data_IF_220717211216
#
_entry.id   IF_220717211216
#
_cell.length_a   1.000
_cell.length_b   1.000
_cell.length_c   1.000
_cell.angle_alpha   90.00
_cell.angle_beta   90.00
_cell.angle_gamma   90.00
#
_symmetry.space_group_name_H-M   'P 1'
#
loop_
_entity.id
_entity.type
_entity.pdbx_description
1 polymer ?
#
# COMPACT_ATOMS: atom_id res chain seq x y z
N UNK A 1 -4.62 4.50 -26.90
CA UNK A 1 -3.61 3.46 -26.68
C UNK A 1 -4.27 1.98 -25.75
N UNK A 2 -3.64 1.08 -26.77
CA UNK A 2 -4.10 -0.55 -26.20
C UNK A 2 -2.38 -0.82 -25.46
N UNK A 3 -2.84 -1.31 -24.45
CA UNK A 3 -1.58 -1.92 -23.86
C UNK A 3 -0.94 -2.80 -23.92
N UNK A 4 0.47 -3.46 -24.61
CA UNK A 4 0.61 -4.10 -25.17
C UNK A 4 2.14 -4.41 -23.98
N UNK A 5 1.44 -6.17 -23.33
CA UNK A 5 2.49 -6.47 -22.19
C UNK A 5 4.08 -6.71 -22.87
N UNK A 6 4.97 -6.54 -22.23
CA UNK A 6 6.28 -7.11 -22.52
C UNK A 6 6.33 -8.27 -22.92
N UNK A 7 7.15 -8.90 -23.79
CA UNK A 7 7.39 -10.13 -24.28
C UNK A 7 8.99 -10.89 -23.51
N UNK A 8 9.27 -9.77 -23.44
CA UNK A 8 10.73 -9.91 -22.74
C UNK A 8 11.36 -9.53 -21.41
N UNK A 9 12.50 -10.00 -20.48
CA UNK A 9 12.61 -9.26 -19.65
C UNK A 9 13.52 -8.02 -19.58
N UNK A 10 12.49 -6.69 -19.16
CA UNK A 10 13.23 -5.54 -19.31
C UNK A 10 14.05 -5.33 -17.99
N UNK A 11 14.99 -4.14 -18.23
CA UNK A 11 16.10 -3.32 -17.58
C UNK A 11 14.85 -3.08 -16.61
N UNK A 12 15.46 -2.23 -15.73
CA UNK A 12 14.89 -1.41 -14.45
C UNK A 12 14.19 -0.47 -14.78
N UNK A 13 14.45 0.58 -15.89
CA UNK A 13 13.68 1.61 -16.69
C UNK A 13 12.97 1.04 -17.36
N UNK A 14 13.35 0.17 -18.20
CA UNK A 14 11.81 -0.25 -19.14
C UNK A 14 10.53 -0.81 -18.00
N UNK A 15 11.07 -1.25 -16.76
CA UNK A 15 9.69 -1.43 -16.22
C UNK A 15 9.13 -0.46 -15.30
N UNK A 16 9.37 0.64 -15.58
CA UNK A 16 8.94 1.53 -14.76
C UNK A 16 8.26 2.26 -15.62
N UNK A 17 9.20 1.97 -16.98
CA UNK A 17 7.99 2.70 -18.28
C UNK A 17 7.12 1.87 -18.50
N UNK A 18 6.84 0.86 -18.09
CA UNK A 18 5.90 -0.21 -18.23
C UNK A 18 4.86 0.05 -17.45
N UNK A 19 4.90 0.11 -16.33
CA UNK A 19 4.34 0.84 -15.14
C UNK A 19 3.41 1.98 -15.39
N UNK A 20 4.08 2.81 -15.93
CA UNK A 20 3.32 4.17 -16.22
C UNK A 20 2.36 4.13 -17.44
N UNK A 21 3.13 3.30 -18.60
CA UNK A 21 1.75 2.66 -19.54
C UNK A 21 0.95 2.30 -19.40
N UNK A 22 0.98 0.61 -18.29
CA UNK A 22 -0.12 0.07 -17.40
C UNK A 22 -0.98 1.24 -17.16
N UNK A 23 -0.66 2.08 -16.09
CA UNK A 23 -1.33 2.73 -15.28
C UNK A 23 -2.24 4.13 -16.49
N UNK A 24 -1.43 4.81 -17.27
CA UNK A 24 -1.74 5.48 -18.51
C UNK A 24 -2.93 4.91 -18.78
N UNK A 25 -2.94 3.43 -19.68
CA UNK A 25 -4.17 2.90 -20.50
C UNK A 25 -5.43 2.30 -19.38
N UNK A 26 -4.93 1.86 -18.29
CA UNK A 26 -5.99 1.20 -17.26
C UNK A 26 -6.38 2.47 -16.24
N UNK A 27 -6.16 3.98 -16.35
CA UNK A 27 -6.69 4.56 -15.30
C UNK A 27 -8.22 4.95 -15.63
N UNK A 28 -8.21 5.54 -16.90
CA UNK A 28 -10.02 5.37 -17.41
C UNK A 28 -10.95 4.35 -16.49
N UNK A 29 -10.64 3.38 -16.61
CA UNK A 29 -11.52 2.40 -15.73
C UNK A 29 -10.95 2.30 -14.69
N UNK A 30 -10.04 2.86 -13.83
CA UNK A 30 -9.33 2.38 -12.65
C UNK A 30 -10.08 3.64 -11.39
N UNK A 31 -10.20 4.46 -12.06
CA UNK A 31 -10.15 5.79 -11.44
C UNK A 31 -11.73 5.67 -10.38
N UNK A 32 -12.83 5.19 -11.37
CA UNK A 32 -14.09 4.88 -10.53
C UNK A 32 -13.86 4.14 -9.41
N UNK A 33 -13.43 2.98 -9.24
CA UNK A 33 -12.33 2.05 -8.31
C UNK A 33 -11.49 3.11 -6.98
N UNK A 34 -11.27 3.85 -7.12
CA UNK A 34 -10.09 4.44 -6.32
C UNK A 34 -11.17 5.37 -5.76
N UNK A 35 -12.02 6.00 -6.43
CA UNK A 35 -13.11 6.89 -5.94
C UNK A 35 -14.18 6.25 -4.91
N UNK A 36 -14.37 5.23 -5.26
CA UNK A 36 -15.21 4.32 -4.28
C UNK A 36 -14.48 4.20 -2.85
N UNK A 37 -13.28 4.01 -3.05
CA UNK A 37 -12.06 3.53 -1.91
C UNK A 37 -12.14 5.16 -0.96
N UNK A 38 -12.03 6.14 -2.00
CA UNK A 38 -11.63 7.69 -1.06
C UNK A 38 -13.00 8.01 -0.27
N UNK A 39 -14.27 7.97 -1.19
CA UNK A 39 -15.51 8.02 -0.67
C UNK A 39 -15.70 7.53 0.65
N UNK A 40 -15.33 5.84 0.78
CA UNK A 40 -15.20 5.18 2.05
C UNK A 40 -14.55 5.91 3.20
N UNK A 41 -13.17 5.92 2.96
CA UNK A 41 -11.93 6.77 3.62
C UNK A 41 -13.22 8.13 3.96
N UNK A 42 -13.81 8.90 3.27
CA UNK A 42 -14.55 10.58 3.72
C UNK A 42 -15.14 10.30 4.84
N UNK A 43 -16.36 9.00 4.37
CA UNK A 43 -17.57 8.53 4.99
C UNK A 43 -17.00 8.09 6.92
N UNK A 44 -15.31 7.78 6.49
CA UNK A 44 -14.73 7.31 7.91
C UNK A 44 -14.56 8.32 8.76
N UNK A 45 -14.19 9.23 7.90
CA UNK A 45 -13.60 10.52 8.64
C UNK A 45 -14.57 11.35 9.21
N UNK A 46 -15.99 11.59 8.61
CA UNK A 46 -16.87 12.10 9.63
C UNK A 46 -17.86 11.10 10.16
N UNK A 47 -17.70 10.06 10.32
CA UNK A 47 -18.18 9.18 11.65
C UNK A 47 -17.01 9.12 12.77
N UNK A 48 -15.60 9.40 12.27
CA UNK A 48 -14.75 9.81 13.62
C UNK A 48 -14.11 11.00 13.68
N UNK A 49 -15.22 12.14 14.18
CA UNK A 49 -15.49 13.31 14.12
C UNK A 49 -15.05 13.86 15.57
N UNK A 50 -13.63 13.87 16.19
CA UNK A 50 -13.07 14.37 17.61
C UNK A 50 -13.82 15.63 18.08
N UNK A 51 -13.88 15.90 19.17
CA UNK A 51 -14.95 17.07 19.81
C UNK A 51 -13.71 18.35 19.60
N UNK A 52 -14.52 18.93 19.07
CA UNK A 52 -13.64 20.20 19.12
C UNK A 52 -12.78 20.57 20.65
N UNK A 53 -11.77 21.11 20.50
CA UNK A 53 -10.82 21.13 21.64
C UNK A 53 -11.46 23.05 22.41
N UNK A 54 -11.67 22.43 23.81
CA UNK A 54 -11.94 23.30 24.80
C UNK A 54 -11.25 24.62 25.09
N UNK A 55 -12.38 25.39 24.80
CA UNK A 55 -10.63 26.80 25.17
C UNK A 55 -9.86 26.73 26.68
N UNK A 56 -8.90 26.97 26.48
CA UNK A 56 -7.81 26.09 27.56
C UNK A 56 -7.07 25.11 27.79
N UNK A 57 -7.50 24.32 26.84
CA UNK A 57 -6.70 22.65 26.60
C UNK A 57 -5.45 22.69 26.06
N UNK A 58 -4.82 22.18 26.54
CA UNK A 58 -2.95 21.96 26.34
C UNK A 58 -3.40 20.70 25.19
N UNK A 59 -2.09 20.90 24.05
CA UNK A 59 -1.99 19.72 22.98
C UNK A 59 -2.05 18.22 23.37
N UNK A 60 -0.97 18.16 24.60
CA UNK A 60 -1.43 16.69 24.84
C UNK A 60 -2.66 16.08 25.50
N UNK A 61 -3.46 17.63 26.09
CA UNK A 61 -5.06 16.89 26.59
C UNK A 61 -5.72 16.90 25.16
N UNK A 62 -5.54 17.26 24.29
CA UNK A 62 -5.92 17.66 23.10
C UNK A 62 -5.99 15.91 22.30
N UNK A 63 -4.96 15.14 22.27
CA UNK A 63 -4.13 14.42 21.85
C UNK A 63 -5.13 12.66 23.27
N UNK A 64 -5.32 13.14 23.97
CA UNK A 64 -5.09 12.17 25.09
C UNK A 64 -6.58 11.83 25.03
N UNK A 65 -7.56 13.26 24.50
CA UNK A 65 -8.84 12.82 23.92
C UNK A 65 -9.39 12.25 22.74
N UNK A 66 -8.39 12.96 21.88
CA UNK A 66 -8.57 12.05 20.35
C UNK A 66 -8.23 10.53 20.40
N UNK A 67 -6.84 10.48 20.84
CA UNK A 67 -6.69 8.98 21.38
C UNK A 67 -8.22 8.07 21.75
N UNK A 68 -8.51 8.86 22.87
CA UNK A 68 -9.97 7.89 23.74
C UNK A 68 -11.47 8.02 22.33
N UNK A 69 -10.97 8.59 21.71
CA UNK A 69 -12.51 8.75 20.65
C UNK A 69 -12.21 7.80 19.64
N UNK A 70 -10.77 7.43 19.14
CA UNK A 70 -10.45 6.77 17.96
C UNK A 70 -10.54 4.94 18.62
N UNK A 71 -10.56 4.97 19.89
CA UNK A 71 -11.32 3.70 21.29
C UNK A 71 -12.62 3.22 21.46
N UNK A 72 -13.54 4.32 20.73
CA UNK A 72 -15.09 3.95 21.01
C UNK A 72 -15.16 2.85 19.43
N UNK A 73 -16.00 2.20 20.20
CA UNK A 73 -16.42 0.60 18.78
C UNK A 73 -16.97 1.63 18.36
N UNK A 74 -17.55 2.30 17.49
CA UNK A 74 -17.99 2.80 16.86
C UNK A 74 -16.90 3.29 15.82
N UNK A 75 -15.84 3.49 16.10
CA UNK A 75 -14.46 3.84 15.25
C UNK A 75 -14.15 2.85 14.62
N UNK A 76 -13.75 1.77 15.73
CA UNK A 76 -13.19 0.69 15.57
C UNK A 76 -13.83 -0.25 14.55
N UNK A 77 -15.29 -0.25 14.04
CA UNK A 77 -16.16 -1.31 13.38
C UNK A 77 -16.09 0.07 12.18
N UNK A 78 -16.05 0.93 12.20
CA UNK A 78 -15.67 2.14 10.65
C UNK A 78 -14.47 1.71 10.40
N UNK A 79 -13.50 1.59 10.97
CA UNK A 79 -12.14 1.21 10.39
C UNK A 79 -11.71 0.25 9.46
N UNK A 80 -12.47 -1.09 10.51
CA UNK A 80 -12.75 -2.34 10.13
C UNK A 80 -13.37 -2.48 8.81
N UNK A 81 -15.13 -1.72 8.67
CA UNK A 81 -15.18 -2.02 7.70
C UNK A 81 -14.50 -0.96 6.18
N UNK A 82 -13.84 0.08 6.68
CA UNK A 82 -13.12 0.96 5.68
C UNK A 82 -11.83 0.23 5.06
N UNK A 83 -10.93 -0.77 5.78
CA UNK A 83 -10.21 -1.37 5.63
C UNK A 83 -10.54 -2.39 4.89
N UNK A 84 -11.74 -3.14 4.84
CA UNK A 84 -12.26 -4.39 3.90
C UNK A 84 -12.49 -4.21 2.80
N UNK A 85 -13.33 -2.74 2.54
CA UNK A 85 -13.44 -1.69 1.79
C UNK A 85 -12.32 -1.54 0.49
N UNK A 86 -11.06 -0.88 1.07
CA UNK A 86 -9.96 -1.00 0.42
C UNK A 86 -9.42 -1.80 0.33
N UNK A 87 -9.23 -3.10 0.35
CA UNK A 87 -9.30 -4.13 0.18
C UNK A 87 -9.56 -5.20 -0.68
N UNK A 88 -10.80 -4.78 -0.82
CA UNK A 88 -11.91 -5.19 -2.06
C UNK A 88 -11.59 -4.34 -3.19
N UNK A 89 -11.25 -2.94 -3.20
CA UNK A 89 -11.12 -2.34 -3.91
C UNK A 89 -9.47 -2.52 -5.24
N UNK A 90 -8.75 -2.74 -3.93
CA UNK A 90 -7.44 -2.73 -4.09
C UNK A 90 -7.20 -4.05 -4.85
N UNK A 91 -8.04 -5.21 -4.46
CA UNK A 91 -7.91 -5.82 -5.59
C UNK A 91 -8.99 -6.04 -6.90
N UNK A 92 -10.25 -5.11 -6.74
CA UNK A 92 -10.55 -4.77 -8.15
C UNK A 92 -9.60 -4.16 -8.90
N UNK A 93 -8.88 -3.20 -8.50
CA UNK A 93 -7.91 -2.47 -9.16
C UNK A 93 -6.53 -3.96 -10.12
N UNK A 94 -6.42 -4.24 -8.95
CA UNK A 94 -5.11 -5.12 -10.00
C UNK A 94 -6.41 -5.58 -10.72
N UNK A 95 -7.51 -6.53 -10.58
CA UNK A 95 -7.95 -7.65 -11.23
C UNK A 95 -8.34 -6.41 -13.04
N UNK A 96 -8.99 -5.55 -12.82
CA UNK A 96 -9.06 -4.45 -13.53
C UNK A 96 -7.83 -4.25 -14.30
N UNK A 97 -6.54 -4.12 -13.92
CA UNK A 97 -5.32 -3.96 -14.49
C UNK A 97 -4.80 -5.33 -15.46
N UNK A 98 -5.07 -6.53 -14.74
CA UNK A 98 -4.60 -7.79 -14.99
C UNK A 98 -5.49 -8.08 -16.35
N UNK A 99 -6.41 -7.68 -16.52
CA UNK A 99 -7.58 -7.78 -17.87
C UNK A 99 -6.99 -7.05 -18.95
N UNK A 100 -6.54 -5.55 -18.43
CA UNK A 100 -5.90 -4.65 -19.52
C UNK A 100 -4.61 -4.91 -19.89
N UNK A 101 -4.21 -5.84 -18.62
CA UNK A 101 -2.50 -6.36 -19.46
C UNK A 101 -2.88 -7.50 -20.02
N UNK A 102 -3.44 -8.43 -20.32
CA UNK A 102 -4.30 -9.30 -21.22
C UNK A 102 -4.70 -8.91 -22.15
N UNK A 103 -4.82 -7.61 -22.58
CA UNK A 103 -5.97 -7.49 -23.32
C UNK A 103 -7.15 -6.94 -23.81
N UNK A 104 -8.00 -7.83 -22.87
CA UNK A 104 -9.33 -7.96 -22.12
C UNK A 104 -9.70 -6.50 -21.81
N UNK A 105 -10.78 -5.77 -23.03
CA UNK A 105 -11.19 -5.00 -22.79
C UNK A 105 -12.57 -5.09 -22.71
N UNK A 106 -13.17 -6.11 -22.27
CA UNK A 106 -14.30 -6.29 -21.93
C UNK A 106 -14.69 -6.02 -20.36
N UNK A 107 -13.82 -6.27 -19.63
CA UNK A 107 -14.17 -5.84 -18.24
C UNK A 107 -14.78 -5.15 -18.09
N UNK A 108 -15.58 -5.16 -17.11
CA UNK A 108 -16.34 -4.01 -16.45
C UNK A 108 -16.09 -3.75 -15.11
N UNK A 109 -16.00 -2.66 -14.56
CA UNK A 109 -15.99 -2.09 -13.12
C UNK A 109 -16.80 -3.00 -11.88
N UNK A 110 -17.94 -3.60 -12.11
CA UNK A 110 -18.99 -4.32 -11.47
C UNK A 110 -18.17 -5.78 -11.49
N UNK A 111 -17.85 -6.47 -12.63
CA UNK A 111 -17.07 -7.40 -12.49
C UNK A 111 -15.69 -7.47 -12.04
N UNK A 112 -15.35 -6.11 -11.75
CA UNK A 112 -13.55 -6.64 -11.41
C UNK A 112 -13.70 -6.13 -9.60
N UNK A 113 -14.83 -5.41 -9.25
CA UNK A 113 -15.58 -5.47 -7.95
C UNK A 113 -16.05 -6.38 -7.63
N UNK A 114 -16.45 -7.35 -8.48
CA UNK A 114 -17.06 -9.18 -8.27
C UNK A 114 -15.73 -9.57 -7.52
N UNK A 115 -14.97 -9.55 -8.13
CA UNK A 115 -13.57 -10.35 -8.47
C UNK A 115 -12.85 -10.52 -7.13
N UNK A 116 -12.56 -8.85 -6.96
CA UNK A 116 -11.88 -8.26 -5.07
C UNK A 116 -12.98 -9.18 -4.57
N UNK A 117 -14.50 -8.99 -4.56
CA UNK A 117 -15.39 -9.47 -3.31
C UNK A 117 -14.80 -10.80 -3.27
N UNK A 118 -15.26 -11.74 -4.66
CA UNK A 118 -15.50 -13.10 -4.14
C UNK A 118 -13.87 -13.96 -3.61
N UNK A 119 -12.97 -13.15 -3.63
CA UNK A 119 -11.45 -13.22 -3.37
C UNK A 119 -10.77 -12.75 -1.82
N UNK A 120 -11.90 -11.91 -1.16
CA UNK A 120 -11.68 -11.52 -0.21
C UNK A 120 -11.68 -12.62 1.20
N UNK A 121 -11.79 -13.80 1.31
CA UNK A 121 -11.57 -14.76 2.17
C UNK A 121 -10.33 -15.22 1.85
N UNK A 122 -9.67 -15.60 0.41
CA UNK A 122 -7.98 -15.81 0.38
C UNK A 122 -7.54 -14.56 0.61
N UNK A 123 -7.87 -12.91 0.52
CA UNK A 123 -7.05 -11.75 0.33
C UNK A 123 -6.76 -11.69 2.28
N UNK A 124 -8.13 -12.22 3.29
CA UNK A 124 -8.00 -11.89 4.54
C UNK A 124 -6.95 -12.97 5.14
N UNK A 125 -7.30 -14.54 4.68
CA UNK A 125 -5.94 -15.26 5.09
C UNK A 125 -4.73 -15.05 4.97
N UNK A 126 -4.51 -14.61 3.20
CA UNK A 126 -2.99 -14.40 3.38
C UNK A 126 -2.59 -13.28 3.86
N UNK A 127 -3.13 -11.73 4.04
CA UNK A 127 -2.81 -10.79 4.82
C UNK A 127 -2.96 -11.19 6.54
N UNK A 128 -4.05 -12.07 7.36
CA UNK A 128 -3.43 -12.40 8.43
C UNK A 128 -2.21 -13.25 8.52
N UNK A 129 -1.74 -14.16 7.92
CA UNK A 129 -0.49 -15.04 7.66
C UNK A 129 1.00 -13.71 7.60
N UNK A 130 0.18 -13.04 6.70
CA UNK A 130 1.56 -11.97 6.57
C UNK A 130 1.66 -11.14 7.44
N UNK A 131 0.73 -10.49 7.95
CA UNK A 131 0.68 -9.93 9.69
C UNK A 131 1.32 -10.68 10.29
N UNK A 132 1.26 -11.94 10.56
CA UNK A 132 1.66 -13.03 11.35
C UNK A 132 3.34 -13.44 11.74
N UNK A 133 3.89 -13.18 10.24
CA UNK A 133 4.83 -13.18 9.72
C UNK A 133 5.28 -12.07 10.43
N UNK A 134 5.29 -11.02 9.79
CA UNK A 134 5.83 -9.52 9.90
C UNK A 134 5.50 -9.24 11.61
N UNK A 135 4.73 -9.40 12.08
CA UNK A 135 4.18 -9.09 13.62
C UNK A 135 5.03 -9.94 14.43
N UNK A 136 5.58 -11.43 14.00
CA UNK A 136 6.81 -12.14 14.38
C UNK A 136 8.13 -11.72 14.53
N UNK A 137 8.44 -10.73 13.18
CA UNK A 137 9.88 -9.93 14.01
C UNK A 137 9.50 -8.35 14.19
N UNK A 138 7.95 -7.92 14.18
CA UNK A 138 8.22 -5.98 14.97
C UNK A 138 8.30 -6.78 16.21
N UNK A 139 7.62 -7.50 17.16
CA UNK A 139 7.00 -7.88 18.55
C UNK A 139 8.33 -7.59 19.21
N UNK A 140 9.68 -8.47 18.62
CA UNK A 140 10.51 -8.43 19.46
C UNK A 140 11.45 -7.32 19.67
N UNK A 141 11.39 -6.13 18.15
CA UNK A 141 11.74 -5.12 17.90
C UNK A 141 11.16 -4.09 18.86
N UNK A 142 9.67 -4.17 19.54
CA UNK A 142 8.75 -3.33 19.83
C UNK A 142 9.09 -3.49 21.69
N UNK A 143 9.74 -4.75 22.17
CA UNK A 143 9.56 -5.20 23.33
C UNK A 143 11.24 -4.99 23.41
N UNK A 144 12.76 -4.85 22.71
CA UNK A 144 13.70 -4.36 23.26
C UNK A 144 13.79 -2.76 23.08
N UNK A 145 12.93 -2.40 22.16
CA UNK A 145 12.97 -0.40 22.15
C UNK A 145 12.28 -0.31 23.18
N UNK A 146 10.94 -1.12 24.11
CA UNK A 146 10.17 -1.09 25.35
C UNK A 146 11.08 -0.84 26.45
N UNK A 147 12.12 -1.88 26.20
CA UNK A 147 12.66 -2.13 27.45
C UNK A 147 14.24 -1.26 27.65
N UNK A 148 14.56 -0.56 26.20
CA UNK A 148 15.64 0.69 26.35
C UNK A 148 15.09 1.72 27.21
N UNK A 149 14.00 2.38 26.68
CA UNK A 149 13.15 3.21 27.04
C UNK A 149 13.16 3.20 28.47
N UNK A 150 12.59 2.11 29.08
CA UNK A 150 12.85 2.02 31.06
C UNK A 150 13.95 1.77 31.01
N UNK A 151 14.81 1.41 30.75
CA UNK A 151 16.51 1.06 31.50
C UNK A 151 16.95 3.03 31.90
N UNK A 152 16.36 3.49 30.01
CA UNK A 152 17.12 4.91 30.11
C UNK A 152 16.40 5.93 31.35
N UNK A 153 15.34 5.97 31.62
CA UNK A 153 14.10 6.35 32.49
C UNK A 153 14.61 5.70 33.99
N UNK A 154 15.26 4.52 34.33
CA UNK A 154 15.42 4.24 35.77
C UNK A 154 17.28 5.03 35.50
N UNK A 155 18.13 5.56 34.70
CA UNK A 155 19.08 5.67 35.35
C UNK A 155 20.47 4.76 34.55
N UNK A 156 20.00 3.52 34.62
CA UNK A 156 20.86 2.31 33.93
C UNK A 156 21.20 2.09 33.08
N UNK A 157 21.32 3.37 31.96
CA UNK A 157 22.09 2.86 30.49
C UNK A 157 23.49 2.55 30.55
N UNK A 158 24.01 1.80 29.93
CA UNK A 158 25.91 1.28 29.64
C UNK A 158 25.57 1.33 28.23
N UNK A 159 26.88 1.92 27.65
CA UNK A 159 27.22 1.87 26.26
C UNK A 159 26.52 0.49 25.53
N UNK A 160 27.54 -0.09 26.37
CA UNK A 160 27.19 -1.39 25.61
C UNK A 160 26.33 -2.19 25.63
N UNK A 161 25.21 -2.17 26.26
CA UNK A 161 23.95 -2.14 26.31
C UNK A 161 23.21 -1.46 24.78
N UNK A 162 23.79 -0.04 24.73
CA UNK A 162 22.57 0.82 24.22
C UNK A 162 23.33 0.28 22.50
N UNK A 163 24.42 -0.48 22.47
CA UNK A 163 25.23 -0.29 21.29
C UNK A 163 24.59 -1.79 20.61
N UNK A 164 24.40 -2.74 21.53
CA UNK A 164 24.12 -4.20 21.54
C UNK A 164 22.17 -3.71 21.21
N UNK A 165 21.80 -3.59 21.85
CA UNK A 165 20.24 -2.98 21.14
C UNK A 165 20.31 -2.45 20.19
N UNK A 166 21.01 -1.15 19.48
CA UNK A 166 20.88 -0.33 18.27
C UNK A 166 21.48 -1.76 16.89
N UNK A 167 22.55 -2.99 17.52
CA UNK A 167 22.78 -3.64 16.70
C UNK A 167 21.59 -4.60 15.95
N UNK A 168 20.84 -5.05 17.45
CA UNK A 168 19.48 -5.91 17.50
C UNK A 168 19.12 -5.60 16.20
N UNK A 169 18.22 -4.16 17.01
CA UNK A 169 17.52 -3.36 16.08
C UNK A 169 17.53 -3.34 14.58
N UNK A 170 19.10 -2.77 14.28
CA UNK A 170 19.57 -2.73 13.14
C UNK A 170 19.17 -4.55 12.02
N UNK A 171 19.54 -5.49 13.20
CA UNK A 171 19.40 -6.43 12.39
C UNK A 171 17.94 -6.99 12.12
N UNK A 172 16.94 -6.77 13.21
CA UNK A 172 15.53 -6.95 12.64
C UNK A 172 14.70 -6.36 11.51
N UNK A 173 15.29 -4.62 11.88
CA UNK A 173 14.80 -4.10 10.48
C UNK A 173 15.12 -4.83 8.86
N UNK A 174 16.34 -4.71 8.87
CA UNK A 174 16.88 -5.77 7.63
C UNK A 174 16.07 -7.13 7.72
N UNK A 175 15.97 -8.01 8.57
CA UNK A 175 15.17 -9.26 8.47
C UNK A 175 13.83 -9.00 7.97
N UNK A 176 13.59 -7.85 8.29
CA UNK A 176 11.80 -7.35 8.35
C UNK A 176 11.78 -6.98 6.51
N UNK A 177 13.05 -5.91 6.17
CA UNK A 177 12.99 -5.10 5.14
C UNK A 177 13.19 -6.58 3.70
N UNK A 178 14.00 -7.50 4.01
CA UNK A 178 13.86 -8.59 3.64
C UNK A 178 12.99 -9.46 3.35
N UNK A 179 12.36 -9.76 4.25
CA UNK A 179 11.29 -10.83 4.37
C UNK A 179 9.75 -9.88 3.95
N UNK A 180 9.64 -8.73 4.10
CA UNK A 180 8.69 -8.22 3.46
C UNK A 180 8.95 -7.89 1.93
N UNK A 181 10.02 -7.35 0.99
CA UNK A 181 10.26 -7.83 -0.37
C UNK A 181 10.02 -9.14 -0.76
N UNK A 182 10.30 -10.24 -0.29
CA UNK A 182 10.11 -11.73 -0.24
C UNK A 182 8.36 -11.86 -0.84
N UNK A 183 7.65 -11.15 0.33
CA UNK A 183 5.85 -11.38 0.28
C UNK A 183 5.33 -10.35 -0.04
N UNK A 184 5.79 -9.28 -0.63
CA UNK A 184 4.66 -8.60 -1.28
C UNK A 184 4.15 -8.33 -2.47
N UNK A 185 4.19 -9.56 -3.39
CA UNK A 185 3.45 -10.17 -4.80
C UNK A 185 2.45 -10.81 -4.34
N UNK A 186 1.83 -10.78 -3.18
CA UNK A 186 0.98 -12.15 -2.65
C UNK A 186 -0.27 -11.61 -3.21
N UNK A 187 -1.00 -10.44 -3.38
CA UNK A 187 -1.83 -10.07 -3.88
C UNK A 187 -2.04 -10.13 -5.46
N UNK A 188 -0.87 -9.54 -6.04
CA UNK A 188 -1.17 -9.90 -7.40
C UNK A 188 -0.87 -11.49 -8.13
N UNK A 189 -0.23 -12.59 -6.95
CA UNK A 189 -0.45 -14.07 -7.11
C UNK A 189 -1.86 -14.13 -7.23
N UNK A 190 -2.44 -13.96 -6.13
CA UNK A 190 -3.71 -14.13 -5.95
C UNK A 190 -4.70 -13.88 -7.37
N UNK A 191 -4.33 -12.75 -7.59
CA UNK A 191 -5.57 -12.22 -8.71
C UNK A 191 -5.16 -12.34 -10.07
N UNK A 192 -3.88 -12.87 -10.39
CA UNK A 192 -3.34 -13.52 -11.93
C UNK A 192 -3.23 -14.78 -12.10
N UNK A 193 -2.77 -15.58 -10.74
CA UNK A 193 -2.58 -16.96 -10.90
C UNK A 193 -3.68 -17.66 -10.05
N UNK A 194 -5.05 -16.95 -9.07
CA UNK A 194 -6.12 -17.25 -8.53
C UNK A 194 -5.88 -18.43 -7.49
N UNK A 195 -4.46 -18.33 -6.89
CA UNK A 195 -3.92 -19.32 -5.99
C UNK A 195 -5.07 -18.77 -4.49
N UNK A 196 -4.85 -19.66 -3.88
CA UNK A 196 -5.45 -19.32 -2.01
C UNK A 196 -4.64 -18.24 -1.68
N UNK A 197 -4.44 -17.83 -0.12
CA UNK A 197 -3.97 -16.73 0.55
C UNK A 197 -2.41 -17.33 1.09
N UNK A 198 -2.38 -18.95 1.24
CA UNK A 198 -1.37 -18.77 2.08
C UNK A 198 -0.26 -19.46 0.56
N UNK A 199 -0.53 -20.22 -0.38
CA UNK A 199 0.24 -20.38 -1.68
C UNK A 199 0.11 -19.40 -2.26
N UNK A 200 -0.08 -18.12 -1.66
CA UNK A 200 0.38 -16.84 -2.98
C UNK A 200 1.30 -16.39 -1.57
N UNK A 201 2.00 -16.79 -0.75
CA UNK A 201 2.96 -15.94 -0.12
C UNK A 201 4.03 -17.08 -0.77
N UNK A 202 3.74 -18.22 -0.55
CA UNK A 202 4.70 -19.48 -0.75
C UNK A 202 5.33 -18.77 -2.52
N UNK A 203 4.41 -18.61 -3.31
CA UNK A 203 4.48 -18.25 -4.73
C UNK A 203 4.84 -17.06 -4.91
N UNK A 204 5.02 -16.21 -3.82
CA UNK A 204 5.60 -14.59 -3.81
C UNK A 204 6.76 -14.67 -3.24
N UNK A 205 7.09 -15.43 -2.42
CA UNK A 205 8.96 -16.19 -2.04
C UNK A 205 9.53 -16.49 -2.94
N UNK A 206 8.97 -17.28 -3.98
CA UNK A 206 9.61 -18.19 -4.81
C UNK A 206 10.33 -17.20 -6.09
N UNK A 207 9.25 -16.69 -6.37
CA UNK A 207 9.12 -15.52 -7.14
C UNK A 207 10.25 -14.38 -7.42
N UNK A 208 10.57 -14.16 -6.18
CA UNK A 208 11.77 -13.13 -5.82
C UNK A 208 12.96 -13.95 -5.35
N UNK A 209 13.05 -15.24 -5.36
CA UNK A 209 14.31 -15.69 -4.96
C UNK A 209 15.13 -15.35 -6.10
N UNK A 210 16.39 -15.57 -5.77
CA UNK A 210 17.37 -14.76 -6.88
C UNK A 210 17.50 -13.80 -7.58
N UNK A 211 16.67 -12.40 -6.86
CA UNK A 211 16.60 -11.66 -7.89
C UNK A 211 16.01 -10.20 -7.08
N UNK A 212 16.32 -10.52 -5.58
CA UNK A 212 15.67 -9.69 -4.44
C UNK A 212 16.39 -8.29 -4.39
N UNK A 213 17.83 -8.29 -5.16
CA UNK A 213 18.24 -6.82 -5.28
C UNK A 213 17.84 -6.31 -5.76
N UNK A 214 17.48 -6.56 -7.03
CA UNK A 214 16.16 -6.01 -8.56
C UNK A 214 15.00 -5.19 -7.75
N UNK A 215 14.21 -6.45 -7.13
CA UNK A 215 12.99 -6.47 -6.90
C UNK A 215 13.12 -4.95 -5.44
N UNK A 216 14.11 -4.94 -4.95
CA UNK A 216 13.99 -3.81 -3.71
C UNK A 216 14.62 -2.72 -3.99
N UNK A 217 15.40 -3.01 -5.71
CA UNK A 217 16.32 -1.18 -6.16
C UNK A 217 14.62 -0.58 -6.85
N UNK A 218 13.86 -1.64 -8.03
CA UNK A 218 12.85 -0.77 -8.61
C UNK A 218 11.51 -0.46 -7.67
N UNK A 219 11.36 -1.47 -6.15
CA UNK A 219 10.27 -1.02 -5.42
C UNK A 219 10.70 0.57 -4.75
N UNK A 220 12.27 0.18 -4.57
CA UNK A 220 12.79 1.78 -3.56
C UNK A 220 12.35 2.90 -4.39
N UNK A 221 13.02 2.91 -6.14
CA UNK A 221 12.67 3.47 -6.93
C UNK A 221 11.12 4.21 -6.83
N UNK A 222 10.15 3.25 -7.10
CA UNK A 222 8.92 3.70 -7.43
C UNK A 222 8.58 4.11 -6.42
N UNK A 223 8.72 3.72 -4.83
CA UNK A 223 8.59 4.14 -3.93
C UNK A 223 9.08 5.41 -3.65
N UNK A 224 10.49 5.73 -3.96
CA UNK A 224 10.68 7.56 -4.15
C UNK A 224 9.70 8.38 -4.88
N UNK A 225 9.58 7.98 -6.44
CA UNK A 225 8.29 8.21 -7.02
C UNK A 225 7.20 8.75 -6.55
N UNK A 226 6.73 7.13 -5.96
CA UNK A 226 5.35 7.46 -5.08
C UNK A 226 5.25 8.36 -4.36
N UNK A 227 6.66 8.95 -3.45
CA UNK A 227 6.62 9.36 -2.29
C UNK A 227 6.87 11.03 -2.80
N UNK A 228 7.45 11.16 -3.74
CA UNK A 228 7.17 12.82 -4.65
C UNK A 228 5.94 13.59 -4.97
N UNK A 229 5.07 12.23 -5.53
CA UNK A 229 3.82 12.24 -5.86
C UNK A 229 3.25 12.79 -5.08
N UNK A 230 3.07 12.03 -3.54
CA UNK A 230 2.06 11.72 -2.59
C UNK A 230 2.37 13.35 -2.24
N UNK A 231 3.72 13.45 -1.56
CA UNK A 231 4.10 14.90 -1.43
C UNK A 231 3.65 16.27 -2.27
N UNK A 232 4.17 16.33 -3.36
CA UNK A 232 3.62 17.42 -4.59
C UNK A 232 2.03 17.32 -4.60
N UNK A 233 1.30 15.93 -4.78
CA UNK A 233 -0.42 16.31 -4.36
C UNK A 233 -1.15 16.61 -3.18
N UNK A 234 0.04 16.50 -2.17
CA UNK A 234 -0.64 16.26 -0.35
C UNK A 234 -0.46 17.98 -0.32
N UNK A 235 1.15 18.21 -0.74
CA UNK A 235 1.35 19.60 -0.18
C UNK A 235 0.61 20.92 -0.70
N UNK A 236 0.85 20.66 -2.36
CA UNK A 236 -0.36 21.58 -2.95
C UNK A 236 -1.61 21.34 -2.30
N UNK A 237 -2.58 20.32 -2.01
CA UNK A 237 -3.82 20.22 -1.64
C UNK A 237 -3.98 20.92 -0.02
N UNK A 238 -3.24 20.66 0.68
CA UNK A 238 -2.58 21.12 1.82
C UNK A 238 -2.44 22.86 1.90
N UNK A 239 -1.55 23.21 0.91
CA UNK A 239 -1.40 24.82 0.89
C UNK A 239 -2.78 25.13 0.51
N UNK A 240 -3.68 24.71 -0.45
CA UNK A 240 -4.59 25.70 -0.67
C UNK A 240 -5.70 24.87 0.70
N UNK A 241 -5.66 24.42 1.04
CA UNK A 241 -6.83 23.99 2.49
C UNK A 241 -6.44 24.82 3.43
N UNK A 242 -5.27 25.57 3.90
CA UNK A 242 -4.94 26.18 4.55
C UNK A 242 -4.95 27.38 4.24
N UNK A 243 -4.44 27.97 2.72
CA UNK A 243 -5.16 29.06 2.40
C UNK A 243 -6.48 29.60 2.98
N UNK A 244 -7.61 28.80 2.06
CA UNK A 244 -8.76 28.76 2.57
C UNK A 244 -9.56 29.06 4.03
N UNK A 245 -8.54 28.00 4.61
CA UNK A 245 -9.21 28.60 6.22
C UNK A 245 -8.58 29.59 6.67
N UNK A 246 -7.40 30.28 6.25
CA UNK A 246 -6.55 31.22 6.70
C UNK A 246 -7.82 32.65 6.66
N UNK A 247 -8.68 32.38 5.59
CA UNK A 247 -9.39 33.54 5.48
C UNK A 247 -10.49 33.62 6.17
N UNK A 248 -11.11 33.07 7.32
CA UNK A 248 -12.17 33.76 8.01
C UNK A 248 -12.28 32.85 9.19
N UNK A 249 -11.60 32.25 9.67
CA UNK A 249 -11.81 31.36 10.70
C UNK A 249 -11.46 31.27 12.24
N UNK A 250 -11.37 31.26 13.36
CA UNK A 250 -11.01 31.88 14.93
C UNK A 250 -9.99 30.71 15.12
N UNK A 251 -9.44 30.66 16.53
CA UNK A 251 -8.80 29.50 16.99
C UNK A 251 -9.49 28.16 17.28
N UNK A 252 -10.47 27.96 17.09
CA UNK A 252 -10.93 26.24 17.39
C UNK A 252 -10.95 25.65 15.60
N UNK A 253 -10.57 26.19 14.80
CA UNK A 253 -10.16 25.59 13.37
C UNK A 253 -9.10 24.82 13.00
N UNK A 254 -8.44 24.46 13.97
CA UNK A 254 -7.20 23.59 13.54
C UNK A 254 -8.26 22.36 12.76
N UNK A 255 -9.17 21.86 13.85
CA UNK A 255 -10.08 20.80 13.66
C UNK A 255 -10.46 20.27 11.78
N UNK A 256 -11.20 21.86 11.69
CA UNK A 256 -11.30 22.03 10.48
C UNK A 256 -10.11 22.24 9.12
N UNK A 257 -8.95 22.42 9.45
CA UNK A 257 -8.00 22.48 8.78
C UNK A 257 -7.36 20.95 8.72
N UNK A 258 -7.34 20.14 9.61
CA UNK A 258 -7.13 18.67 9.51
C UNK A 258 -8.19 18.22 8.67
N UNK A 259 -9.73 18.13 8.82
CA UNK A 259 -10.45 17.20 7.84
C UNK A 259 -9.82 17.76 6.35
N UNK A 260 -9.73 19.50 6.39
CA UNK A 260 -10.08 19.73 4.61
C UNK A 260 -8.73 19.12 4.39
N UNK A 261 -7.63 19.35 4.69
CA UNK A 261 -6.19 18.21 4.41
C UNK A 261 -6.37 17.08 4.68
N UNK A 262 -7.12 15.98 5.16
CA UNK A 262 -7.17 14.83 4.93
C UNK A 262 -8.39 14.51 3.71
N UNK A 263 -9.48 15.57 3.73
CA UNK A 263 -10.20 15.23 2.55
C UNK A 263 -9.76 15.32 1.13
N UNK A 264 -8.55 16.57 1.33
CA UNK A 264 -7.54 16.08 0.08
C UNK A 264 -6.78 15.11 0.38
N UNK A 265 -6.26 14.47 1.16
CA UNK A 265 -5.53 13.66 1.27
C UNK A 265 -6.23 12.02 0.21
N UNK A 266 -7.48 12.21 0.79
CA UNK A 266 -8.50 11.11 -0.15
C UNK A 266 -8.28 11.21 -1.47
N UNK A 267 -8.80 12.58 -1.92
CA UNK A 267 -8.60 12.94 -3.45
C UNK A 267 -7.40 12.57 -4.12
N UNK A 268 -6.04 12.72 -3.64
CA UNK A 268 -4.65 11.98 -3.74
C UNK A 268 -5.04 10.61 -3.97
N UNK A 269 -5.99 9.88 -3.17
CA UNK A 269 -5.59 8.70 -3.45
C UNK A 269 -6.62 8.15 -4.80
N UNK A 270 -6.86 8.86 -5.29
CA UNK A 270 -8.15 8.57 -6.50
C UNK A 270 -6.99 8.12 -7.81
N UNK A 271 -5.39 8.87 -7.58
CA UNK A 271 -4.38 8.83 -8.60
C UNK A 271 -3.56 7.40 -8.44
N UNK A 272 -3.42 7.97 -7.05
CA UNK A 272 -1.97 7.08 -5.97
C UNK A 272 -2.62 5.32 -6.24
N UNK A 273 -3.55 5.36 -5.91
CA UNK A 273 -3.88 3.35 -5.65
C UNK A 273 -4.20 3.03 -6.85
N UNK A 274 -4.58 3.41 -8.30
CA UNK A 274 -4.72 2.48 -9.22
C UNK A 274 -3.08 2.77 -9.33
N UNK A 275 -2.33 3.78 -9.44
CA UNK A 275 -0.52 3.38 -9.96
C UNK A 275 0.00 2.92 -8.96
N UNK A 276 0.09 2.76 -7.65
CA UNK A 276 0.86 1.71 -6.53
C UNK A 276 0.25 0.24 -7.32
N UNK A 277 -1.22 -0.07 -7.39
CA UNK A 277 -1.23 -1.21 -8.16
C UNK A 277 -0.71 -1.88 -9.55
N UNK A 278 -0.46 -1.08 -10.55
CA UNK A 278 -0.19 -1.08 -11.60
C UNK A 278 1.96 -1.54 -11.67
N UNK A 279 2.18 -0.57 -10.51
CA UNK A 279 3.57 -0.73 -10.10
C UNK A 279 3.80 -2.76 -9.66
N UNK A 280 3.16 -2.94 -8.44
CA UNK A 280 3.01 -4.54 -8.54
C UNK A 280 2.75 -5.32 -9.51
N UNK A 281 2.28 -4.35 -10.49
CA UNK A 281 1.65 -5.69 -11.14
C UNK A 281 2.84 -5.67 -12.58
N UNK A 282 3.29 -4.97 -12.87
CA UNK A 282 4.39 -4.85 -13.72
C UNK A 282 5.87 -5.49 -13.37
N UNK A 283 6.17 -5.17 -12.31
CA UNK A 283 7.21 -6.25 -11.31
C UNK A 283 7.11 -7.32 -11.10
N UNK A 284 5.45 -7.90 -11.15
CA UNK A 284 4.93 -9.38 -11.05
C UNK A 284 5.61 -9.94 -12.59
N UNK A 285 4.81 -9.05 -13.18
CA UNK A 285 5.15 -9.82 -14.82
C UNK A 285 6.34 -9.32 -15.22
N UNK A 286 7.69 -8.62 -15.36
CA UNK A 286 8.75 -8.81 -15.35
C UNK A 286 9.52 -10.10 -14.72
N UNK A 287 9.27 -10.18 -13.20
CA UNK A 287 9.69 -11.24 -12.64
C UNK A 287 9.06 -12.91 -13.29
N UNK A 288 7.96 -12.81 -13.55
CA UNK A 288 7.46 -14.19 -14.24
C UNK A 288 7.69 -14.49 -15.84
N UNK A 289 8.38 -13.08 -16.23
CA UNK A 289 9.19 -13.26 -17.75
C UNK A 289 10.30 -14.28 -17.20
N UNK A 290 10.95 -13.62 -16.02
CA UNK A 290 12.59 -13.89 -16.12
C UNK A 290 12.85 -15.35 -14.90
N UNK A 291 11.45 -15.54 -14.78
CA UNK A 291 11.33 -17.38 -13.88
C UNK A 291 11.25 -18.25 -14.94
N UNK A 292 9.78 -18.40 -15.49
CA UNK A 292 8.96 -19.29 -16.26
C UNK A 292 9.65 -18.97 -17.24
N UNK A 293 10.04 -18.50 -17.65
CA UNK A 293 10.87 -18.34 -19.30
C UNK A 293 10.06 -18.25 -20.81
N UNK A 294 8.92 -17.53 -19.72
CA UNK A 294 7.71 -17.30 -21.10
C UNK A 294 8.14 -16.82 -22.34
N UNK A 295 9.41 -15.85 -22.32
CA UNK A 295 9.53 -15.43 -23.78
C UNK A 295 10.28 -16.97 -24.73
N UNK A 296 10.81 -17.56 -24.08
CA UNK A 296 11.01 -18.66 -24.60
C UNK A 296 10.13 -19.54 -25.33
N UNK A 297 9.11 -20.06 -24.18
CA UNK A 297 7.58 -20.39 -25.43
C UNK A 297 6.78 -19.51 -26.11
N UNK A 298 6.59 -18.33 -25.82
CA UNK A 298 6.34 -17.51 -26.64
C UNK A 298 6.99 -17.95 -27.95
N UNK A 299 8.16 -17.67 -28.41
CA UNK A 299 9.59 -17.72 -29.51
C UNK A 299 9.14 -18.80 -29.64
N UNK A 300 9.06 -19.97 -29.63
CA UNK A 300 9.32 -21.63 -29.52
C UNK A 300 7.48 -21.48 -30.06
N UNK A 301 6.52 -20.92 -29.95
CA UNK A 301 5.18 -21.03 -30.16
C UNK A 301 5.24 -20.38 -32.16
N UNK A 302 5.92 -19.21 -31.81
CA UNK A 302 6.27 -18.91 -33.29
C UNK A 302 7.55 -18.91 -34.11
N UNK A 303 8.20 -19.80 -33.77
CA UNK A 303 8.92 -20.62 -34.60
C UNK A 303 8.05 -22.24 -35.09
N UNK A 304 7.17 -22.38 -34.45
CA UNK A 304 6.55 -23.73 -34.59
C UNK A 304 5.17 -23.82 -35.17
N UNK A 305 4.79 -22.23 -35.70
CA UNK A 305 3.59 -21.83 -36.03
C UNK A 305 3.46 -21.91 -37.51
N UNK A 306 5.19 -22.03 -38.08
CA UNK A 306 5.60 -21.81 -39.83
C UNK A 306 5.60 -23.28 -39.94
#
# INVERSE_FOLDING_TARGET
MKYVAPSEPQPVGGVLDDWLRLFRCSFRRCWILALIAAGAGMALQLLAVPRPPRAGMTLLQYLQQTASTVRTPQVIVGDVIFWLIVLVVYGALLAQQAAVARGDESQSVGDSLWAGLRRLPRMLLGGLLLALILGAIILPAAISAGLLIGLHQAGRESVPLLLGAALGMLALALLLLYVWVRLEFWLPVIFVENCGGAASLGRSWRLVKGHWWRVTAITFVAGIIMWILNLAIGGTLGLIGGILASHGYGPGDILYRIRIGAALALIARVVTMPLLAAVWLAIYHDLRLRLEGLDLTARAEALGGR
#
